data_IF_360873303856
#
_entry.id   IF_360873303856
#
_cell.length_a   1.000
_cell.length_b   1.000
_cell.length_c   1.000
_cell.angle_alpha   90.00
_cell.angle_beta   90.00
_cell.angle_gamma   90.00
#
_symmetry.space_group_name_H-M   'P 1'
#
loop_
_entity.id
_entity.type
_entity.pdbx_description
1 polymer ?
#
# COMPACT_ATOMS: atom_id res chain seq x y z
N UNK A 1 8.43 -1.20 12.58
CA UNK A 1 9.39 -0.53 11.19
C UNK A 1 8.76 0.72 10.64
N UNK A 2 7.67 1.05 10.75
CA UNK A 2 7.23 2.62 10.56
C UNK A 2 6.54 3.42 11.89
N UNK A 3 7.45 3.82 12.50
CA UNK A 3 7.21 4.32 13.85
C UNK A 3 6.63 6.26 13.90
N UNK A 4 5.59 6.79 14.38
CA UNK A 4 4.78 7.86 14.26
C UNK A 4 5.27 8.43 15.53
N UNK A 5 5.85 9.19 15.63
CA UNK A 5 6.24 9.98 17.28
C UNK A 5 5.69 11.64 16.68
N UNK A 6 4.35 11.89 18.08
CA UNK A 6 3.91 13.27 17.75
C UNK A 6 3.57 13.73 16.55
N UNK A 7 3.52 13.03 15.18
CA UNK A 7 3.50 13.47 13.74
C UNK A 7 2.65 14.16 13.14
N UNK A 8 2.82 15.25 12.52
CA UNK A 8 2.23 16.28 12.19
C UNK A 8 1.67 16.08 10.84
N UNK A 9 0.99 16.75 9.50
CA UNK A 9 0.76 17.76 8.66
C UNK A 9 0.00 18.24 8.61
N UNK A 10 0.76 19.53 7.78
CA UNK A 10 0.37 20.75 7.23
C UNK A 10 0.46 20.84 6.08
N UNK A 11 -0.76 21.62 4.94
CA UNK A 11 0.00 22.21 3.85
C UNK A 11 -0.98 23.98 3.90
N UNK A 12 0.11 24.53 3.80
CA UNK A 12 -0.11 26.24 3.64
C UNK A 12 -0.69 26.55 5.04
N UNK A 13 -0.80 26.56 5.84
CA UNK A 13 -1.18 26.80 6.98
C UNK A 13 -2.77 25.31 7.83
N UNK A 14 -3.23 24.58 6.98
CA UNK A 14 -4.27 24.13 7.30
C UNK A 14 -3.57 22.87 8.05
N UNK A 15 -3.84 22.77 9.18
CA UNK A 15 -3.63 20.97 9.24
C UNK A 15 -4.42 19.92 9.17
N UNK A 16 -3.34 18.68 8.68
CA UNK A 16 -4.81 17.72 7.85
C UNK A 16 -4.42 16.58 8.78
N UNK A 17 -2.90 16.66 10.19
CA UNK A 17 -3.01 15.34 10.60
C UNK A 17 -2.30 16.17 11.91
N UNK A 18 -2.65 15.65 12.85
CA UNK A 18 -2.18 16.06 14.25
C UNK A 18 -1.88 15.13 15.40
N UNK A 19 -0.28 15.23 15.72
CA UNK A 19 -0.42 14.26 17.32
C UNK A 19 -0.48 12.47 16.53
N UNK A 20 -0.13 11.95 15.62
CA UNK A 20 0.08 10.70 15.41
C UNK A 20 1.37 10.22 15.86
N UNK A 21 0.98 9.23 16.22
CA UNK A 21 1.45 8.44 17.35
C UNK A 21 1.18 6.72 17.18
N UNK A 22 2.05 6.04 16.52
CA UNK A 22 2.12 4.90 15.98
C UNK A 22 3.08 3.95 16.04
N UNK A 23 2.97 2.74 16.07
CA UNK A 23 4.23 1.43 15.85
C UNK A 23 3.79 0.63 15.09
N UNK A 24 4.07 0.19 13.89
CA UNK A 24 3.63 -0.74 12.97
C UNK A 24 4.94 -1.37 13.00
N UNK A 25 4.47 -2.71 13.30
CA UNK A 25 5.61 -4.20 13.51
C UNK A 25 5.40 -4.65 11.91
N UNK A 26 6.78 -5.38 11.83
CA UNK A 26 7.32 -6.08 10.54
C UNK A 26 5.73 -7.59 10.63
N UNK A 27 5.20 -8.00 9.67
CA UNK A 27 4.61 -9.07 9.54
C UNK A 27 3.04 -8.44 9.91
N UNK A 28 2.59 -7.43 10.71
CA UNK A 28 1.95 -6.80 11.11
C UNK A 28 0.60 -6.41 10.10
N UNK A 29 -0.80 -6.61 10.09
CA UNK A 29 -1.85 -6.27 9.18
C UNK A 29 -2.59 -5.48 9.61
N UNK A 30 -2.76 -3.82 9.17
CA UNK A 30 -3.24 -2.56 9.26
C UNK A 30 -4.39 -1.98 9.07
N UNK A 31 -5.51 -1.52 9.21
CA UNK A 31 -6.73 -1.19 8.89
C UNK A 31 -6.24 0.26 9.07
N UNK A 32 -5.99 1.20 8.09
CA UNK A 32 -6.33 2.66 8.76
C UNK A 32 -8.12 3.41 7.97
N UNK A 33 -8.75 3.68 8.61
CA UNK A 33 -10.35 3.93 8.84
C UNK A 33 -10.57 5.26 9.11
N UNK A 34 -11.42 6.18 8.83
CA UNK A 34 -11.69 7.40 8.49
C UNK A 34 -12.60 8.03 7.03
N UNK A 35 -13.49 9.07 7.66
CA UNK A 35 -14.04 9.69 7.04
C UNK A 35 -13.55 9.79 5.28
N UNK A 36 -14.05 10.25 4.36
CA UNK A 36 -13.47 10.91 3.03
C UNK A 36 -12.99 12.15 3.36
N UNK A 37 -11.89 12.40 3.37
CA UNK A 37 -10.42 13.79 3.36
C UNK A 37 -10.37 13.78 4.23
N UNK A 38 -10.20 12.59 5.76
CA UNK A 38 -10.15 12.72 6.78
C UNK A 38 -8.33 12.66 7.07
N UNK A 39 -7.24 12.66 5.74
CA UNK A 39 -6.50 12.59 5.73
C UNK A 39 -5.44 10.88 5.55
N UNK A 40 -6.03 9.81 5.40
CA UNK A 40 -5.59 8.34 5.01
C UNK A 40 -4.83 8.54 4.10
N UNK A 41 -4.92 8.93 2.65
CA UNK A 41 -3.46 9.10 1.88
C UNK A 41 -2.34 9.66 2.28
N UNK A 42 -2.67 10.50 3.00
CA UNK A 42 -1.57 12.02 3.77
C UNK A 42 -0.46 11.42 4.86
N UNK A 43 -1.66 10.55 5.60
CA UNK A 43 -0.58 8.89 6.22
C UNK A 43 -0.31 8.30 5.59
N UNK A 44 -0.27 7.29 4.64
CA UNK A 44 -0.15 6.56 3.78
C UNK A 44 1.42 7.07 3.27
N UNK A 45 1.18 8.35 2.79
CA UNK A 45 2.37 9.02 2.29
C UNK A 45 3.55 9.48 3.49
N UNK A 46 2.82 9.72 4.62
CA UNK A 46 3.85 9.79 5.33
C UNK A 46 4.85 8.32 5.65
N UNK A 47 3.86 7.61 5.35
CA UNK A 47 4.76 5.87 6.30
C UNK A 47 5.58 5.76 4.93
N UNK A 48 5.33 6.36 3.42
CA UNK A 48 6.21 5.95 2.45
C UNK A 48 7.50 7.17 1.82
N UNK A 49 7.67 7.97 3.28
CA UNK A 49 8.45 9.37 2.72
C UNK A 49 8.18 10.13 1.45
N UNK A 50 6.66 9.75 0.98
CA UNK A 50 6.43 10.89 0.13
C UNK A 50 5.99 12.06 0.47
N UNK A 51 5.60 12.41 1.39
CA UNK A 51 5.01 13.47 2.42
C UNK A 51 6.05 13.64 3.59
N UNK A 52 6.71 14.68 3.98
CA UNK A 52 7.41 14.72 5.07
C UNK A 52 6.59 15.13 6.39
N UNK A 53 6.89 15.18 7.30
CA UNK A 53 6.23 15.43 8.72
C UNK A 53 6.30 17.06 8.71
N UNK A 54 5.12 17.81 9.46
CA UNK A 54 5.48 19.26 9.63
C UNK A 54 5.89 19.27 11.07
N UNK A 55 5.49 18.69 11.69
CA UNK A 55 5.56 18.27 13.10
C UNK A 55 5.87 16.83 13.49
N UNK A 56 6.69 16.70 14.88
CA UNK A 56 7.19 15.20 15.53
C UNK A 56 7.77 14.69 14.49
N UNK A 57 7.74 13.54 14.62
CA UNK A 57 9.39 12.76 13.98
C UNK A 57 8.47 11.20 13.57
N UNK A 58 8.84 10.79 11.94
CA UNK A 58 8.51 9.29 11.34
C UNK A 58 9.80 8.75 10.66
N UNK A 59 10.10 7.83 11.37
CA UNK A 59 10.70 6.76 11.17
C UNK A 59 10.68 5.49 10.25
N UNK A 60 11.17 4.87 9.16
CA UNK A 60 10.84 4.21 8.38
C UNK A 60 12.08 3.26 8.50
N UNK A 61 11.80 1.89 8.50
CA UNK A 61 12.85 1.15 8.64
C UNK A 61 14.16 1.91 9.49
N UNK A 62 13.61 2.18 11.28
CA UNK A 62 14.60 2.87 12.32
C UNK A 62 15.29 3.87 11.53
N UNK A 63 14.95 5.08 11.04
CA UNK A 63 15.62 6.47 10.19
C UNK A 63 14.73 7.24 10.14
N UNK A 64 14.93 8.58 10.81
CA UNK A 64 13.99 9.64 10.49
C UNK A 64 13.74 10.19 9.32
N UNK A 65 13.20 10.02 8.40
CA UNK A 65 12.52 10.52 6.60
C UNK A 65 12.92 11.84 6.47
N UNK A 66 12.85 12.86 7.68
CA UNK A 66 13.55 14.36 7.37
C UNK A 66 15.21 14.52 7.01
N UNK A 67 16.29 13.53 7.58
CA UNK A 67 17.40 13.37 7.83
C UNK A 67 17.81 12.66 6.22
N UNK A 68 17.01 12.41 5.78
CA UNK A 68 17.12 11.47 4.41
C UNK A 68 17.71 12.23 3.14
N UNK A 69 18.51 11.68 2.48
CA UNK A 69 18.69 12.08 0.96
C UNK A 69 18.17 11.73 0.28
N UNK A 70 17.96 12.36 -1.22
CA UNK A 70 17.11 11.49 -2.27
C UNK A 70 17.35 10.19 -2.39
N UNK A 71 18.77 9.55 -2.93
CA UNK A 71 19.25 8.42 -3.34
C UNK A 71 18.55 7.38 -1.56
N UNK A 72 18.87 7.71 -0.70
CA UNK A 72 17.98 7.16 0.43
C UNK A 72 16.78 7.18 0.34
N UNK A 73 16.24 8.26 0.24
CA UNK A 73 14.44 7.88 -0.05
C UNK A 73 14.28 6.89 -0.88
N UNK A 74 14.78 6.80 -2.44
CA UNK A 74 14.69 6.44 -3.24
C UNK A 74 15.02 4.87 -2.82
N UNK A 75 16.06 4.41 -2.62
CA UNK A 75 16.28 3.21 -1.48
C UNK A 75 15.26 2.36 -0.30
N UNK A 76 14.93 3.71 0.56
CA UNK A 76 13.98 3.27 1.13
C UNK A 76 12.31 2.88 0.77
N UNK A 77 12.20 3.69 -0.57
CA UNK A 77 10.78 3.16 -1.02
C UNK A 77 10.79 1.95 -1.74
N UNK A 78 12.01 1.15 -2.26
CA UNK A 78 12.19 0.41 -3.23
C UNK A 78 12.09 -0.73 -2.09
N UNK A 79 11.92 -0.90 -0.60
CA UNK A 79 11.39 -1.80 0.39
C UNK A 79 9.83 -1.31 0.52
N UNK A 80 8.84 -0.71 -0.12
CA UNK A 80 7.97 -0.54 0.05
C UNK A 80 6.89 -0.45 -1.17
N UNK A 81 5.91 -1.34 -1.36
CA UNK A 81 5.39 -1.62 -1.93
C UNK A 81 3.94 -0.22 -2.20
N UNK A 82 3.66 0.16 -3.18
CA UNK A 82 2.52 1.51 -2.99
C UNK A 82 0.88 0.99 -4.09
N UNK A 83 0.35 0.73 -3.37
CA UNK A 83 -1.62 0.57 -4.32
C UNK A 83 -2.01 1.82 -4.17
N UNK A 84 -2.27 2.53 -5.24
CA UNK A 84 -2.87 3.55 -5.23
C UNK A 84 -4.50 3.56 -5.69
N UNK A 85 -5.67 4.03 -5.38
CA UNK A 85 -6.78 4.08 -5.10
C UNK A 85 -6.68 3.84 -6.70
N UNK A 86 -6.45 5.02 -7.66
CA UNK A 86 -6.53 5.06 -9.17
C UNK A 86 -4.80 4.42 -9.14
N UNK A 87 -4.85 3.11 -9.83
CA UNK A 87 -3.67 2.95 -10.49
C UNK A 87 -3.33 3.48 -11.53
N UNK A 88 -2.47 4.47 -11.38
CA UNK A 88 -2.06 5.35 -12.78
C UNK A 88 -0.92 3.84 -13.77
N UNK A 89 -1.81 3.18 -14.60
CA UNK A 89 -1.12 2.11 -15.60
C UNK A 89 -0.52 3.81 -16.58
N UNK A 90 0.77 2.98 -17.32
CA UNK A 90 0.79 3.72 -18.83
C UNK A 90 0.32 2.78 -19.96
N UNK A 91 -0.69 3.92 -20.52
CA UNK A 91 -1.68 2.90 -21.58
C UNK A 91 -0.75 2.95 -22.74
N UNK A 92 0.53 3.28 -22.82
CA UNK A 92 1.06 2.56 -24.03
C UNK A 92 2.17 1.19 -23.49
N UNK A 93 1.97 0.89 -22.42
CA UNK A 93 2.46 -0.28 -21.94
C UNK A 93 1.29 -1.59 -21.79
N UNK A 94 2.00 -2.70 -21.60
CA UNK A 94 1.23 -3.80 -21.63
C UNK A 94 0.67 -4.10 -20.36
N UNK A 95 -0.05 -5.00 -19.51
CA UNK A 95 -0.24 -4.95 -18.66
C UNK A 95 1.15 -5.42 -17.77
N UNK A 96 1.45 -6.64 -18.67
CA UNK A 96 2.93 -7.24 -17.50
C UNK A 96 3.95 -6.17 -17.57
N UNK A 97 4.21 -5.47 -18.93
CA UNK A 97 4.98 -4.51 -18.71
C UNK A 97 5.12 -3.53 -17.85
N UNK A 98 3.41 -2.86 -17.22
CA UNK A 98 3.49 -2.21 -16.22
C UNK A 98 3.66 -3.17 -14.77
N UNK A 99 3.48 -4.15 -14.35
CA UNK A 99 3.55 -4.54 -13.66
C UNK A 99 4.86 -4.78 -13.54
N UNK A 100 6.14 -4.97 -14.65
CA UNK A 100 7.13 -4.88 -14.26
C UNK A 100 8.27 -3.85 -14.58
N UNK A 101 7.72 -2.45 -14.38
CA UNK A 101 8.17 -1.32 -14.48
C UNK A 101 8.78 -0.87 -12.61
N UNK A 102 8.57 -1.37 -11.80
CA UNK A 102 9.55 -0.98 -10.51
C UNK A 102 10.86 -1.88 -10.69
N UNK A 103 10.58 -3.36 -11.19
CA UNK A 103 12.08 -4.23 -11.62
C UNK A 103 13.21 -3.60 -12.74
N UNK A 104 12.37 -2.51 -14.08
CA UNK A 104 12.98 -2.33 -15.11
C UNK A 104 13.63 -0.89 -14.51
N UNK A 105 13.27 -0.15 -13.87
CA UNK A 105 13.79 0.69 -12.65
C UNK A 105 15.09 0.70 -11.63
N UNK A 106 14.48 -0.64 -10.75
CA UNK A 106 15.63 -0.99 -10.34
C UNK A 106 16.96 -1.62 -11.14
N UNK A 107 18.40 -1.40 -10.34
CA UNK A 107 19.02 -1.99 -11.34
C UNK A 107 19.35 -3.83 -11.33
N UNK A 108 17.94 -4.58 -10.55
CA UNK A 108 17.83 -6.05 -10.59
C UNK A 108 17.14 -6.57 -11.71
N UNK A 109 17.41 -5.32 -13.00
CA UNK A 109 16.93 -6.37 -14.12
C UNK A 109 17.51 -7.47 -15.23
N UNK A 110 17.58 -8.40 -14.51
CA UNK A 110 18.38 -9.88 -14.65
C UNK A 110 17.17 -10.67 -15.56
N UNK A 111 17.36 -12.27 -16.40
CA UNK A 111 16.39 -12.96 -16.71
C UNK A 111 15.68 -13.70 -15.68
N UNK A 112 16.17 -13.41 -14.11
CA UNK A 112 14.93 -14.46 -13.19
C UNK A 112 14.04 -13.03 -12.90
N UNK A 113 14.47 -11.97 -12.90
CA UNK A 113 13.07 -11.05 -12.83
C UNK A 113 11.83 -11.09 -13.39
N UNK A 114 12.45 -11.62 -15.14
CA UNK A 114 11.36 -12.10 -16.04
C UNK A 114 10.40 -13.22 -15.43
N UNK A 115 11.03 -14.12 -15.15
CA UNK A 115 10.45 -15.62 -14.78
C UNK A 115 9.61 -15.25 -13.46
N UNK A 116 10.37 -14.49 -12.31
CA UNK A 116 9.31 -14.29 -11.35
C UNK A 116 7.74 -13.09 -11.11
N UNK A 117 8.36 -12.70 -12.74
CA UNK A 117 7.30 -11.56 -12.52
C UNK A 117 6.02 -12.69 -13.74
N UNK A 118 6.25 -13.78 -14.60
CA UNK A 118 5.20 -14.37 -14.92
C UNK A 118 4.82 -15.42 -14.18
N UNK A 119 5.32 -15.93 -12.93
CA UNK A 119 4.58 -16.79 -11.79
C UNK A 119 3.69 -15.60 -10.84
N UNK A 120 3.99 -14.25 -10.71
CA UNK A 120 3.24 -13.69 -10.14
C UNK A 120 1.97 -13.40 -10.73
N UNK A 121 2.23 -13.15 -11.75
CA UNK A 121 1.12 -12.68 -12.55
C UNK A 121 -0.14 -13.86 -13.26
N UNK A 122 0.80 -14.97 -13.21
CA UNK A 122 -0.17 -16.62 -13.13
C UNK A 122 -1.05 -16.51 -11.72
N UNK A 123 -0.12 -16.51 -10.72
CA UNK A 123 -0.46 -16.18 -9.21
C UNK A 123 -1.51 -15.38 -8.54
N UNK A 124 -1.58 -14.07 -9.04
CA UNK A 124 -3.05 -13.16 -9.36
C UNK A 124 -3.81 -13.26 -10.70
N UNK A 125 -3.63 -14.19 -10.88
CA UNK A 125 -5.13 -14.60 -12.00
C UNK A 125 -5.24 -13.43 -13.41
N UNK A 126 -3.42 -12.91 -13.81
CA UNK A 126 -3.36 -11.94 -14.78
C UNK A 126 -3.21 -12.72 -16.36
N UNK A 127 -2.44 -14.42 -16.62
CA UNK A 127 -1.90 -15.04 -17.72
C UNK A 127 -2.70 -14.29 -18.62
N UNK A 128 -3.74 -14.46 -18.52
CA UNK A 128 -4.68 -14.06 -19.89
C UNK A 128 -4.43 -12.81 -20.52
N UNK A 129 -4.37 -11.88 -19.84
CA UNK A 129 -4.61 -10.50 -19.47
C UNK A 129 -3.24 -10.12 -19.92
N UNK A 130 -1.90 -10.62 -19.64
CA UNK A 130 -0.96 -9.86 -19.33
C UNK A 130 -0.47 -9.40 -20.47
N UNK A 131 -0.56 -9.37 -22.13
CA UNK A 131 -0.37 -8.70 -23.17
C UNK A 131 -1.20 -7.46 -23.54
N UNK A 132 -2.49 -8.02 -22.49
CA UNK A 132 -3.58 -6.60 -23.25
C UNK A 132 -3.34 -5.11 -22.28
N UNK A 133 -3.71 -4.48 -23.51
CA UNK A 133 -3.36 -2.75 -22.14
C UNK A 133 -4.21 -2.26 -21.59
N UNK A 134 -3.82 -1.38 -20.76
CA UNK A 134 -5.02 -1.31 -19.26
C UNK A 134 -6.35 -0.80 -19.92
N UNK A 135 -6.51 0.15 -21.32
CA UNK A 135 -8.25 0.17 -21.51
C UNK A 135 -8.43 -1.21 -21.84
N UNK A 136 -7.85 -2.27 -22.10
CA UNK A 136 -8.84 -3.37 -22.62
C UNK A 136 -9.07 -4.31 -21.27
N UNK A 137 -8.41 -3.84 -19.95
CA UNK A 137 -8.83 -4.85 -18.97
C UNK A 137 -10.12 -4.39 -17.98
N UNK A 138 -10.68 -5.41 -16.95
CA UNK A 138 -11.78 -4.81 -16.25
C UNK A 138 -10.77 -3.94 -15.37
N UNK A 139 -11.70 -3.21 -14.25
CA UNK A 139 -11.15 -2.83 -13.04
C UNK A 139 -10.57 -3.72 -11.80
N UNK A 140 -11.22 -5.13 -12.22
CA UNK A 140 -10.90 -6.04 -10.69
C UNK A 140 -9.09 -6.07 -11.67
N UNK A 141 -8.91 -6.72 -12.79
CA UNK A 141 -7.78 -6.99 -13.92
C UNK A 141 -6.88 -6.00 -13.24
N UNK A 142 -7.28 -4.50 -13.80
CA UNK A 142 -6.50 -3.27 -12.95
C UNK A 142 -6.09 -3.54 -11.60
N UNK A 143 -7.13 -3.80 -10.75
CA UNK A 143 -6.89 -3.87 -8.92
C UNK A 143 -5.29 -4.88 -8.56
N UNK A 144 -5.45 -6.24 -9.57
CA UNK A 144 -4.40 -7.27 -9.20
C UNK A 144 -3.25 -6.60 -9.87
N UNK A 145 -3.40 -5.96 -10.72
CA UNK A 145 -2.44 -6.16 -11.81
C UNK A 145 -1.26 -4.50 -10.42
N UNK A 146 -2.37 -3.93 -10.04
CA UNK A 146 -1.75 -3.12 -9.39
C UNK A 146 -0.91 -3.30 -7.72
N UNK A 147 -1.30 -4.28 -7.18
CA UNK A 147 -0.93 -5.06 -6.10
C UNK A 147 0.14 -5.94 -6.88
N UNK A 148 0.21 -6.47 -8.11
CA UNK A 148 1.45 -7.21 -8.76
C UNK A 148 2.11 -6.50 -8.77
N UNK A 149 2.10 -5.02 -9.16
CA UNK A 149 3.22 -4.39 -9.02
C UNK A 149 3.73 -3.65 -7.99
N UNK A 150 2.66 -3.93 -6.64
CA UNK A 150 3.26 -3.29 -5.79
C UNK A 150 4.43 -4.12 -5.17
N UNK A 151 4.32 -5.40 -5.47
CA UNK A 151 4.67 -6.81 -4.56
C UNK A 151 5.77 -7.48 -5.51
N UNK A 152 6.19 -6.90 -6.89
CA UNK A 152 7.28 -7.55 -7.82
C UNK A 152 8.77 -7.28 -7.41
N UNK A 153 8.71 -6.32 -6.77
CA UNK A 153 10.41 -6.07 -5.99
C UNK A 153 10.59 -7.00 -4.44
N UNK A 154 9.72 -7.74 -4.18
CA UNK A 154 9.33 -8.50 -3.14
C UNK A 154 9.84 -7.28 -1.67
N UNK A 155 8.65 -6.45 -1.33
CA UNK A 155 9.17 -4.93 -0.41
C UNK A 155 8.34 -6.01 0.99
N UNK A 156 9.45 -5.21 1.85
CA UNK A 156 8.89 -5.69 3.42
C UNK A 156 7.14 -5.07 4.24
N UNK A 157 6.69 -4.02 3.09
CA UNK A 157 5.69 -3.00 3.62
C UNK A 157 4.76 -2.78 2.36
N UNK A 158 3.59 -3.25 2.45
CA UNK A 158 2.56 -2.62 1.33
C UNK A 158 1.82 -2.01 1.73
N UNK A 159 1.35 -0.69 1.16
CA UNK A 159 0.89 0.24 1.52
C UNK A 159 -0.21 0.71 0.56
N UNK A 160 -1.49 0.32 0.78
CA UNK A 160 -2.64 0.46 -0.33
C UNK A 160 -3.46 1.36 0.06
N UNK A 161 -4.37 2.33 -0.40
CA UNK A 161 -5.47 3.26 -0.60
C UNK A 161 -6.50 3.01 -1.79
N UNK A 162 -7.27 2.68 -0.67
CA UNK A 162 -9.11 1.98 -1.03
C UNK A 162 -8.58 0.82 -2.41
N UNK A 163 -7.91 0.26 -2.05
CA UNK A 163 -7.53 -1.00 -3.57
C UNK A 163 -8.69 -1.72 -3.69
N UNK A 164 -9.61 -1.93 -2.84
CA UNK A 164 -10.95 -2.45 -3.23
C UNK A 164 -11.90 -1.62 -4.02
N UNK A 165 -11.71 -0.37 -4.06
CA UNK A 165 -12.70 0.84 -4.26
C UNK A 165 -13.70 0.92 -5.58
N UNK A 166 -12.78 0.27 -6.35
CA UNK A 166 -13.44 0.19 -8.29
C UNK A 166 -13.32 -1.39 -8.68
N UNK A 167 -14.09 -2.16 -7.74
CA UNK A 167 -14.22 -3.70 -8.00
C UNK A 167 -15.20 -4.02 -7.39
N UNK A 168 -16.16 -4.94 -8.00
CA UNK A 168 -16.83 -5.43 -7.74
C UNK A 168 -16.69 -6.71 -6.10
N UNK A 169 -17.76 -7.28 -5.33
CA UNK A 169 -17.73 -7.91 -3.86
C UNK A 169 -16.43 -9.27 -3.87
N UNK A 170 -17.11 -9.83 -4.67
CA UNK A 170 -16.46 -11.45 -5.51
C UNK A 170 -15.11 -11.28 -5.94
N UNK A 171 -14.90 -10.23 -6.16
CA UNK A 171 -13.00 -10.05 -6.81
C UNK A 171 -12.26 -8.81 -5.42
N UNK A 172 -13.27 -8.36 -4.62
CA UNK A 172 -12.54 -7.76 -3.30
C UNK A 172 -12.35 -9.08 -2.62
N UNK A 173 -12.88 -9.63 -2.52
CA UNK A 173 -12.77 -11.03 -2.44
C UNK A 173 -11.42 -12.07 -2.28
N UNK A 174 -11.38 -11.54 -3.28
CA UNK A 174 -10.29 -12.35 -4.10
C UNK A 174 -8.33 -11.36 -3.88
N UNK A 175 -8.85 -10.21 -4.19
CA UNK A 175 -7.84 -9.26 -3.71
C UNK A 175 -7.44 -9.44 -2.05
N UNK A 176 -8.12 -9.63 -1.39
CA UNK A 176 -8.00 -9.60 0.14
C UNK A 176 -7.64 -10.93 0.20
N UNK A 177 -7.91 -11.99 -0.31
CA UNK A 177 -7.07 -13.80 0.13
C UNK A 177 -5.99 -13.38 -0.22
N UNK A 178 -5.06 -13.05 -1.46
CA UNK A 178 -3.77 -12.25 -1.81
C UNK A 178 -3.26 -11.58 -0.92
N UNK A 179 -3.86 -10.62 -0.43
CA UNK A 179 -3.49 -9.58 0.56
C UNK A 179 -3.01 -10.41 2.30
N UNK A 180 -3.87 -11.36 2.39
CA UNK A 180 -4.00 -12.08 3.85
C UNK A 180 -2.93 -13.66 3.22
N UNK A 181 -2.54 -14.29 1.92
CA UNK A 181 -1.49 -14.95 2.25
C UNK A 181 0.01 -14.14 1.87
N UNK A 182 -0.14 -13.04 1.36
CA UNK A 182 1.25 -12.00 1.27
C UNK A 182 1.56 -11.68 2.67
N UNK A 183 0.88 -11.62 3.27
CA UNK A 183 0.82 -11.46 5.23
C UNK A 183 1.32 -12.35 5.85
N UNK A 184 0.81 -13.72 5.41
CA UNK A 184 1.20 -14.81 6.00
C UNK A 184 2.91 -15.49 5.45
N UNK A 185 2.99 -14.70 4.37
CA UNK A 185 4.70 -14.85 4.09
C UNK A 185 5.43 -13.77 4.86
N UNK A 186 5.21 -13.19 5.79
CA UNK A 186 5.76 -11.75 6.52
C UNK A 186 5.66 -10.53 5.98
N UNK A 187 4.65 -10.31 5.25
CA UNK A 187 4.79 -8.97 4.32
C UNK A 187 4.00 -7.85 5.48
N UNK A 188 4.05 -6.95 5.38
CA UNK A 188 3.48 -6.10 6.31
C UNK A 188 2.98 -5.15 5.76
N UNK A 189 1.19 -5.16 6.15
CA UNK A 189 0.27 -4.17 5.38
C UNK A 189 -0.41 -3.30 6.17
N UNK A 190 -0.31 -1.84 5.20
CA UNK A 190 -0.99 -0.63 6.41
C UNK A 190 -2.58 -0.36 4.74
N UNK A 191 -3.77 -1.05 4.99
CA UNK A 191 -4.25 -0.70 4.13
C UNK A 191 -5.55 0.64 4.63
N UNK A 192 -5.68 1.93 4.05
CA UNK A 192 -6.90 3.20 3.93
C UNK A 192 -7.83 2.48 3.29
N UNK A 193 -8.82 2.37 4.26
CA UNK A 193 -10.31 1.57 3.40
C UNK A 193 -10.99 2.58 4.56
N UNK A 194 -12.55 2.72 3.75
CA UNK A 194 -13.80 3.22 4.33
C UNK A 194 -14.66 1.69 4.58
N UNK A 195 -14.74 0.72 3.70
CA UNK A 195 -15.33 -0.45 3.56
C UNK A 195 -15.04 -1.08 5.16
N UNK A 196 -15.94 -1.24 6.05
CA UNK A 196 -15.99 -1.88 7.03
C UNK A 196 -16.42 -3.61 6.84
N UNK A 197 -16.87 -3.80 5.48
CA UNK A 197 -17.11 -5.54 5.52
C UNK A 197 -16.18 -5.96 5.06
N UNK A 198 -15.30 -5.27 4.12
CA UNK A 198 -13.33 -5.93 4.04
C UNK A 198 -12.73 -6.08 5.70
N UNK A 199 -13.03 -4.87 6.15
CA UNK A 199 -12.11 -5.54 7.30
C UNK A 199 -12.71 -6.56 8.38
N UNK A 200 -14.50 -6.55 8.52
CA UNK A 200 -14.94 -8.05 8.99
C UNK A 200 -14.63 -8.97 7.69
N UNK A 201 -14.23 -9.14 7.02
CA UNK A 201 -13.87 -10.78 6.14
C UNK A 201 -12.45 -10.51 6.30
N UNK A 202 -11.79 -9.76 6.56
CA UNK A 202 -10.01 -10.25 7.19
C UNK A 202 -10.04 -10.83 8.42
N UNK A 203 -10.45 -9.82 9.76
CA UNK A 203 -10.41 -10.48 11.30
C UNK A 203 -10.38 -11.82 11.13
N UNK A 204 -10.94 -12.79 10.34
CA UNK A 204 -10.74 -14.21 11.05
C UNK A 204 -10.29 -14.99 10.22
N UNK A 205 -9.06 -14.23 9.50
CA UNK A 205 -8.07 -14.92 8.00
C UNK A 205 -6.31 -14.14 8.63
N UNK A 206 -6.71 -12.73 9.38
CA UNK A 206 -5.49 -12.58 10.08
C UNK A 206 -5.59 -11.87 11.54
N UNK A 207 -4.36 -11.77 11.74
CA UNK A 207 -4.28 -11.17 13.02
C UNK A 207 -4.46 -9.41 12.82
N UNK A 208 -5.34 -8.42 12.49
CA UNK A 208 -5.71 -7.35 12.12
C UNK A 208 -5.86 -6.62 13.31
N UNK A 209 -5.03 -4.85 13.30
CA UNK A 209 -5.33 -3.79 14.17
C UNK A 209 -6.26 -2.88 13.28
N UNK A 210 -7.16 -2.57 13.95
CA UNK A 210 -7.77 -1.32 13.21
C UNK A 210 -7.69 -0.10 13.89
N UNK A 211 -7.20 1.03 13.01
CA UNK A 211 -6.44 2.58 13.59
C UNK A 211 -7.86 3.51 12.53
N UNK A 212 -8.27 4.70 13.52
CA UNK A 212 -8.84 5.02 12.94
C UNK A 212 -8.69 6.78 13.14
N UNK A 213 -8.50 7.48 11.98
CA UNK A 213 -8.15 9.25 11.67
C UNK A 213 -9.55 10.01 12.38
N UNK A 214 -10.12 10.35 13.26
CA UNK A 214 -10.98 11.29 13.78
C UNK A 214 -10.39 12.63 14.10
N UNK A 215 -10.62 13.94 13.76
CA UNK A 215 -10.60 15.03 14.51
C UNK A 215 -8.67 15.09 14.49
N UNK A 216 -8.49 14.68 12.88
CA UNK A 216 -6.97 14.97 12.57
C UNK A 216 -6.17 13.84 13.94
N UNK A 217 -6.53 13.53 14.59
CA UNK A 217 -5.68 12.33 15.44
C UNK A 217 -6.08 10.65 14.93
N UNK A 218 -5.16 10.13 15.33
CA UNK A 218 -4.95 8.59 14.98
C UNK A 218 -5.57 8.16 16.92
N UNK A 219 -6.48 7.24 16.65
CA UNK A 219 -6.80 6.59 17.79
C UNK A 219 -6.67 4.89 16.89
N UNK A 220 -6.89 4.07 17.96
CA UNK A 220 -7.11 2.10 17.81
C UNK A 220 -8.54 2.08 17.96
N UNK A 221 -9.35 1.58 17.07
CA UNK A 221 -10.72 1.13 17.16
C UNK A 221 -11.10 0.03 17.80
N UNK A 222 -11.85 0.48 18.77
CA UNK A 222 -12.63 -0.62 19.72
C UNK A 222 -12.46 -1.59 18.96
N UNK A 223 -13.05 -2.71 20.00
CA UNK A 223 -13.30 -4.01 19.32
C UNK A 223 -14.96 -3.83 18.68
N UNK A 224 -15.80 -2.55 18.29
CA UNK A 224 -16.95 -2.97 18.24
C UNK A 224 -16.68 -2.44 16.22
N UNK A 225 -15.29 -2.46 15.88
CA UNK A 225 -15.10 -2.38 13.90
C UNK A 225 -14.70 -4.29 13.73
#
# INVERSE_FOLDING_TARGET
MIELTSAGVDFGGRQILSNLSVNIQPGSFHFLTGPSGAGKSSFLKLCSGALMPSAGLVQVFGRDTRGLERDEIAAMRRRIGFVQQESDFLDHLTIAENVLLPVRLSKRSNAAGLEDAKDLMNWVGLSDVADAYPYEVSGGEKARAALARAVITDPEIILADEPTGNVDWDMSQKLIQLMVQLNKMGKTFVIATHDIAMIRSVKPLARTRVLRIKDKTLEVAGADL
#
